data_IF_531582472648
#
_entry.id   IF_531582472648
#
_cell.length_a   1.000
_cell.length_b   1.000
_cell.length_c   1.000
_cell.angle_alpha   90.00
_cell.angle_beta   90.00
_cell.angle_gamma   90.00
#
_symmetry.space_group_name_H-M   'P 1'
#
loop_
_entity.id
_entity.type
_entity.pdbx_description
1 polymer ?
#
# COMPACT_ATOMS: atom_id res chain seq x y z
N UNK A 1 8.34 -24.30 25.13
CA UNK A 1 8.22 -24.11 23.92
C UNK A 1 8.60 -22.62 23.85
N UNK A 2 9.36 -21.81 24.04
CA UNK A 2 9.63 -20.08 23.68
C UNK A 2 9.10 -19.82 21.76
N UNK A 3 7.72 -19.19 21.69
CA UNK A 3 7.35 -18.67 20.44
C UNK A 3 8.55 -17.20 20.06
N UNK A 4 9.56 -17.85 19.46
CA UNK A 4 10.48 -16.68 18.79
C UNK A 4 9.67 -16.58 17.67
N UNK A 5 8.37 -15.90 17.85
CA UNK A 5 7.69 -14.96 16.65
C UNK A 5 9.02 -14.69 15.43
N UNK A 6 9.26 -15.69 14.19
CA UNK A 6 9.59 -15.22 13.10
C UNK A 6 9.59 -13.62 12.86
N UNK A 7 10.53 -12.63 13.58
CA UNK A 7 10.12 -11.21 12.66
C UNK A 7 10.89 -11.16 11.58
N UNK A 8 9.60 -10.63 10.55
CA UNK A 8 9.86 -10.31 9.19
C UNK A 8 11.40 -9.87 8.90
N UNK A 9 12.59 -10.30 8.20
CA UNK A 9 13.19 -9.46 8.06
C UNK A 9 12.85 -8.01 6.87
N UNK A 10 14.03 -7.22 6.89
CA UNK A 10 13.32 -6.12 6.33
C UNK A 10 13.52 -6.01 5.35
N UNK A 11 14.31 -7.27 4.39
CA UNK A 11 13.83 -7.56 3.12
C UNK A 11 12.22 -7.59 2.87
N UNK A 12 12.21 -8.94 3.83
CA UNK A 12 10.06 -9.35 3.51
C UNK A 12 9.32 -8.14 3.56
N UNK A 13 9.49 -7.30 4.51
CA UNK A 13 8.87 -6.27 4.57
C UNK A 13 8.57 -5.33 3.65
N UNK A 14 9.82 -5.04 2.77
CA UNK A 14 9.95 -4.33 1.56
C UNK A 14 9.36 -5.23 0.06
N UNK A 15 9.28 -6.47 0.79
CA UNK A 15 8.98 -6.70 -0.76
C UNK A 15 7.24 -6.92 -0.80
N UNK A 16 6.16 -7.29 0.76
CA UNK A 16 5.26 -7.01 0.81
C UNK A 16 4.75 -5.61 0.95
N UNK A 17 5.49 -4.38 1.26
CA UNK A 17 4.95 -3.07 0.78
C UNK A 17 5.22 -3.05 -0.99
N UNK A 18 6.33 -3.48 -1.46
CA UNK A 18 6.04 -3.91 -2.96
C UNK A 18 4.79 -4.13 -3.79
N UNK A 19 4.43 -5.30 -2.94
CA UNK A 19 3.34 -5.75 -3.46
C UNK A 19 1.96 -4.92 -3.47
N UNK A 20 1.90 -4.60 -2.29
CA UNK A 20 0.57 -3.34 -1.58
C UNK A 20 0.92 -2.49 -2.78
N UNK A 21 2.06 -1.68 -2.95
CA UNK A 21 2.04 -0.89 -4.08
C UNK A 21 1.38 -1.37 -5.08
N UNK A 22 1.87 -2.03 -5.71
CA UNK A 22 1.22 -2.70 -6.88
C UNK A 22 -0.28 -2.91 -7.08
N UNK A 23 -0.70 -3.47 -6.11
CA UNK A 23 -2.28 -3.78 -6.11
C UNK A 23 -3.09 -2.39 -5.65
N UNK A 24 -2.57 -1.01 -5.21
CA UNK A 24 -2.66 -0.28 -5.06
C UNK A 24 -3.14 0.64 -6.67
N UNK A 25 -2.12 0.34 -7.75
CA UNK A 25 -2.28 0.85 -8.66
C UNK A 25 -2.76 -0.12 -9.68
N UNK A 26 -3.53 -1.25 -9.48
CA UNK A 26 -4.68 -1.78 -10.01
C UNK A 26 -5.45 -1.12 -9.57
N UNK A 27 -5.74 -0.90 -8.10
CA UNK A 27 -7.21 0.05 -8.08
C UNK A 27 -7.29 1.29 -8.88
N UNK A 28 -6.32 1.81 -8.86
CA UNK A 28 -6.07 3.64 -9.68
C UNK A 28 -6.72 2.78 -11.27
N UNK A 29 -6.06 1.62 -11.58
CA UNK A 29 -6.52 1.74 -13.01
C UNK A 29 -7.94 1.36 -13.07
N UNK A 30 -9.11 0.34 -11.86
CA UNK A 30 -10.16 0.05 -11.43
C UNK A 30 -10.73 1.90 -11.47
N UNK A 31 -10.22 2.90 -10.64
CA UNK A 31 -10.98 4.14 -10.58
C UNK A 31 -10.61 5.19 -11.56
N UNK A 32 -9.56 5.01 -12.64
CA UNK A 32 -9.29 5.63 -14.26
C UNK A 32 -10.96 4.95 -14.87
N UNK A 33 -11.42 3.76 -15.04
CA UNK A 33 -12.37 3.17 -15.41
C UNK A 33 -13.61 3.65 -15.33
N UNK A 34 -14.15 3.61 -13.36
CA UNK A 34 -14.72 4.35 -13.30
C UNK A 34 -15.65 5.76 -13.70
N UNK A 35 -14.71 6.80 -13.86
CA UNK A 35 -14.28 7.83 -14.40
C UNK A 35 -14.50 8.15 -15.86
N UNK A 36 -14.39 7.11 -16.67
CA UNK A 36 -14.34 7.44 -17.86
C UNK A 36 -16.01 6.53 -18.15
N UNK A 37 -15.94 5.46 -16.96
CA UNK A 37 -17.67 5.74 -17.14
C UNK A 37 -19.10 6.49 -16.77
N UNK A 38 -18.44 7.89 -16.49
CA UNK A 38 -18.89 9.12 -15.81
C UNK A 38 -19.67 9.23 -14.36
N UNK A 39 -18.84 7.47 -13.81
CA UNK A 39 -19.04 7.58 -12.46
C UNK A 39 -17.87 8.21 -11.47
N UNK A 40 -17.80 9.66 -11.32
CA UNK A 40 -17.67 10.47 -10.43
C UNK A 40 -17.27 10.61 -9.09
N UNK A 41 -18.09 9.82 -8.76
CA UNK A 41 -18.30 9.62 -7.08
C UNK A 41 -17.32 8.21 -6.72
N UNK A 42 -17.80 7.43 -7.48
CA UNK A 42 -16.84 5.97 -7.53
C UNK A 42 -15.27 6.15 -7.34
N UNK A 43 -15.12 6.94 -8.49
CA UNK A 43 -13.82 7.02 -8.83
C UNK A 43 -13.21 7.78 -8.03
N UNK A 44 -13.82 9.15 -7.37
CA UNK A 44 -13.19 10.18 -6.68
C UNK A 44 -13.06 8.92 -5.14
N UNK A 45 -14.07 7.95 -5.08
CA UNK A 45 -13.87 7.21 -3.40
C UNK A 45 -12.51 5.98 -3.83
N UNK A 46 -12.66 5.90 -4.79
CA UNK A 46 -11.43 4.61 -4.95
C UNK A 46 -9.95 5.43 -4.66
N UNK A 47 -9.63 6.65 -5.07
CA UNK A 47 -8.36 7.42 -5.29
C UNK A 47 -8.45 8.07 -3.86
N UNK A 48 -9.13 8.38 -3.32
CA UNK A 48 -9.16 8.18 -1.90
C UNK A 48 -8.62 6.86 -0.71
N UNK A 49 -8.76 6.06 -1.41
CA UNK A 49 -8.40 4.51 -0.41
C UNK A 49 -6.88 4.61 -1.05
N UNK A 50 -6.31 4.64 -2.43
CA UNK A 50 -5.52 4.74 -3.16
C UNK A 50 -4.44 5.51 -2.40
N UNK A 51 -5.08 7.19 -2.54
CA UNK A 51 -4.17 8.16 -1.35
C UNK A 51 -3.57 6.98 -0.01
N UNK A 52 -4.77 6.65 0.45
CA UNK A 52 -4.70 6.64 1.95
C UNK A 52 -3.81 5.07 2.24
N UNK A 53 -3.37 4.20 1.28
CA UNK A 53 -3.09 3.17 1.04
C UNK A 53 -1.24 3.32 0.80
N UNK A 54 -0.86 4.24 -0.07
CA UNK A 54 0.09 5.11 -0.40
C UNK A 54 0.79 5.57 1.26
N UNK A 55 0.51 6.37 1.45
CA UNK A 55 0.78 6.99 3.04
C UNK A 55 0.75 6.04 3.98
N UNK A 56 0.03 4.63 4.04
CA UNK A 56 0.21 3.34 4.67
C UNK A 56 1.64 3.14 4.35
N UNK A 57 2.14 2.41 3.21
CA UNK A 57 3.48 2.31 2.64
C UNK A 57 4.66 3.13 3.14
N UNK A 58 4.01 4.65 2.82
CA UNK A 58 5.56 5.70 2.81
C UNK A 58 5.27 5.18 4.49
N UNK A 59 4.90 5.21 5.28
CA UNK A 59 5.26 5.04 7.10
C UNK A 59 5.76 4.06 7.12
N UNK A 60 5.72 2.39 6.62
CA UNK A 60 6.16 1.15 6.90
C UNK A 60 7.54 1.93 6.31
N UNK A 61 7.92 2.05 5.14
CA UNK A 61 9.46 2.49 4.71
C UNK A 61 10.13 2.73 5.07
N UNK A 62 9.24 4.24 5.98
CA UNK A 62 10.44 5.04 6.77
C UNK A 62 10.61 4.70 7.93
N UNK A 63 9.52 3.61 8.87
CA UNK A 63 9.68 2.87 10.30
C UNK A 63 10.98 1.97 9.80
N UNK A 64 11.13 1.26 9.00
CA UNK A 64 12.12 0.67 8.68
C UNK A 64 13.53 1.21 8.65
N UNK A 65 13.08 2.39 7.69
CA UNK A 65 14.61 3.10 7.34
C UNK A 65 15.28 3.86 8.90
N UNK A 66 14.43 3.62 9.79
CA UNK A 66 14.62 4.40 11.13
C UNK A 66 15.79 3.52 12.32
N UNK A 67 15.28 2.23 11.85
CA UNK A 67 15.98 1.25 12.80
C UNK A 67 17.26 0.68 12.38
N UNK A 68 18.04 1.37 11.48
CA UNK A 68 19.42 1.16 10.90
C UNK A 68 20.04 2.26 11.52
N UNK A 69 19.70 2.82 12.64
CA UNK A 69 20.91 3.67 13.17
C UNK A 69 21.11 3.59 14.65
#
# INVERSE_FOLDING_TARGET
>A
MSFLGYLPSAYQIKQAVLDDIVATIDLLEIAKDKLIENDNQESSRLIRIAVSDMQKQERIIRGLGKEKL
#
